data_IF_541994852541
#
_entry.id   IF_541994852541
#
_cell.length_a   1.000
_cell.length_b   1.000
_cell.length_c   1.000
_cell.angle_alpha   90.00
_cell.angle_beta   90.00
_cell.angle_gamma   90.00
#
_symmetry.space_group_name_H-M   'P 1'
#
loop_
_entity.id
_entity.type
_entity.pdbx_description
1 polymer ?
#
# COMPACT_ATOMS: atom_id res chain seq x y z
N UNK A 1 -6.73 16.92 14.48
CA UNK A 1 -7.00 16.96 12.98
C UNK A 1 -7.15 15.35 13.08
N UNK A 2 -7.70 14.79 11.79
CA UNK A 2 -7.44 13.25 11.65
C UNK A 2 -5.94 13.12 11.44
N UNK A 3 -5.31 13.70 10.59
CA UNK A 3 -3.70 13.01 10.61
C UNK A 3 -2.97 13.10 11.73
N UNK A 4 -2.96 13.94 12.20
CA UNK A 4 -2.23 13.94 13.42
C UNK A 4 -2.78 13.14 14.40
N UNK A 5 -4.16 12.85 14.51
CA UNK A 5 -4.63 11.95 15.28
C UNK A 5 -3.92 9.96 14.83
N UNK A 6 -4.15 9.78 13.39
CA UNK A 6 -3.78 8.76 12.73
C UNK A 6 -2.14 8.79 13.03
N UNK A 7 -1.32 8.96 13.13
CA UNK A 7 0.15 9.46 13.29
C UNK A 7 0.31 8.65 15.05
N UNK A 8 -0.72 9.54 16.05
CA UNK A 8 -0.36 9.18 17.52
C UNK A 8 -1.00 8.06 17.31
N UNK A 9 -1.99 7.62 17.09
CA UNK A 9 -2.84 5.91 16.89
C UNK A 9 -1.68 4.95 16.52
N UNK A 10 -0.85 5.38 15.61
CA UNK A 10 -0.03 4.52 14.94
C UNK A 10 1.26 4.16 16.03
N UNK A 11 1.66 5.65 16.42
CA UNK A 11 2.67 5.08 17.32
C UNK A 11 2.41 4.90 18.76
N UNK A 12 0.90 5.03 18.87
CA UNK A 12 0.83 4.41 19.88
C UNK A 12 0.33 2.58 20.19
N UNK A 13 0.08 1.94 18.74
CA UNK A 13 0.01 0.70 18.80
C UNK A 13 1.43 0.04 18.81
N UNK A 14 2.41 1.36 17.71
CA UNK A 14 3.79 0.66 17.67
C UNK A 14 4.68 0.19 19.25
N UNK A 15 4.40 1.41 20.12
CA UNK A 15 4.75 1.40 21.62
C UNK A 15 4.41 -0.25 21.76
N UNK A 16 3.04 -0.62 22.00
CA UNK A 16 2.82 -2.04 22.71
C UNK A 16 3.79 -3.22 22.22
N UNK A 17 4.59 -2.88 20.60
CA UNK A 17 5.26 -4.06 20.48
C UNK A 17 6.72 -3.62 21.03
N UNK A 18 7.00 -3.24 21.88
CA UNK A 18 8.42 -3.15 22.81
C UNK A 18 8.72 -4.23 23.13
N UNK A 19 9.65 -4.85 23.28
CA UNK A 19 10.62 -5.94 23.68
C UNK A 19 10.27 -7.31 22.70
N UNK A 20 9.31 -7.30 21.95
CA UNK A 20 9.21 -8.55 20.78
C UNK A 20 10.14 -8.30 20.26
N UNK A 21 10.45 -9.70 19.79
CA UNK A 21 11.59 -10.35 18.84
C UNK A 21 11.39 -9.74 17.46
N UNK A 22 12.30 -9.96 16.50
CA UNK A 22 12.39 -9.08 15.06
C UNK A 22 12.03 -9.96 14.78
N UNK A 23 12.30 -11.68 15.07
CA UNK A 23 11.72 -13.19 14.89
C UNK A 23 10.37 -12.85 14.43
N UNK A 24 9.71 -12.10 15.02
CA UNK A 24 8.15 -11.96 15.20
C UNK A 24 7.87 -11.94 13.32
N UNK A 25 8.33 -11.08 12.95
CA UNK A 25 8.19 -10.62 11.15
C UNK A 25 8.41 -11.87 10.70
N UNK A 26 8.90 -12.48 11.03
CA UNK A 26 8.69 -14.13 10.09
C UNK A 26 7.55 -14.96 10.23
N UNK A 27 7.00 -15.03 11.23
CA UNK A 27 5.67 -15.40 11.65
C UNK A 27 4.89 -14.68 10.97
N UNK A 28 4.70 -13.67 10.61
CA UNK A 28 3.58 -12.26 9.96
C UNK A 28 3.58 -12.61 8.92
N UNK A 29 4.92 -12.46 8.14
CA UNK A 29 5.13 -13.18 6.70
C UNK A 29 4.63 -14.15 6.22
N UNK A 30 5.00 -15.50 7.35
CA UNK A 30 4.31 -17.13 6.37
C UNK A 30 2.70 -16.59 7.17
N UNK A 31 2.49 -15.62 7.81
CA UNK A 31 0.51 -15.59 7.78
C UNK A 31 0.03 -14.67 6.42
N UNK A 32 0.53 -14.09 6.30
CA UNK A 32 0.12 -13.49 5.11
C UNK A 32 -0.16 -13.79 3.79
N UNK A 33 -0.99 -13.41 3.45
CA UNK A 33 -1.29 -14.03 2.12
C UNK A 33 -1.49 -12.60 0.86
N UNK A 34 -1.79 -13.13 -0.63
CA UNK A 34 -1.67 -12.00 -1.54
C UNK A 34 -3.21 -11.91 -1.97
N UNK A 35 -3.59 -11.14 -2.20
CA UNK A 35 -5.15 -11.07 -2.18
C UNK A 35 -5.42 -11.35 -3.50
N UNK A 36 -6.55 -12.44 -3.83
CA UNK A 36 -7.00 -13.32 -4.93
C UNK A 36 -6.60 -12.50 -6.27
N UNK A 37 -6.12 -13.07 -6.81
CA UNK A 37 -5.36 -12.23 -8.53
C UNK A 37 -4.73 -11.30 -8.38
N UNK A 38 -4.20 -10.69 -6.96
CA UNK A 38 -2.74 -9.86 -7.06
C UNK A 38 -1.80 -10.22 -7.88
N UNK A 39 -1.16 -11.09 -7.83
CA UNK A 39 0.09 -11.55 -8.76
C UNK A 39 -0.07 -11.84 -10.02
N UNK A 40 -1.62 -12.39 -10.62
CA UNK A 40 -2.17 -12.38 -11.85
C UNK A 40 -2.11 -10.99 -12.43
N UNK A 41 -2.88 -10.29 -11.74
CA UNK A 41 -2.66 -8.79 -11.84
C UNK A 41 -1.22 -7.64 -12.73
N UNK A 42 -0.78 -8.38 -11.24
CA UNK A 42 1.03 -7.97 -11.75
C UNK A 42 1.45 -7.94 -12.77
N UNK A 43 1.57 -9.49 -13.50
CA UNK A 43 2.17 -10.26 -13.55
C UNK A 43 1.51 -9.60 -15.26
N UNK A 44 0.29 -9.43 -15.33
CA UNK A 44 -0.30 -9.53 -16.81
C UNK A 44 0.13 -7.42 -17.27
N UNK A 45 0.31 -6.97 -15.76
CA UNK A 45 0.84 -5.46 -16.03
C UNK A 45 2.02 -5.23 -16.32
N UNK A 46 3.00 -6.34 -16.18
CA UNK A 46 4.62 -6.54 -16.50
C UNK A 46 4.76 -6.87 -18.11
N UNK A 47 3.71 -7.97 -18.68
CA UNK A 47 4.07 -8.23 -19.37
C UNK A 47 3.24 -7.26 -20.60
N UNK A 48 2.61 -6.11 -20.14
CA UNK A 48 2.30 -4.81 -20.71
C UNK A 48 3.28 -3.62 -20.85
N UNK A 49 4.38 -4.04 -20.05
CA UNK A 49 5.59 -2.84 -20.12
C UNK A 49 4.95 -2.15 -18.83
N UNK A 50 3.62 -1.91 -17.90
CA UNK A 50 3.35 -1.56 -16.84
C UNK A 50 4.39 -1.44 -15.47
N UNK A 51 5.13 -0.46 -14.94
CA UNK A 51 5.19 -0.61 -13.57
C UNK A 51 4.07 -0.39 -12.40
N UNK A 52 4.34 -1.54 -11.02
CA UNK A 52 3.61 -1.64 -10.32
C UNK A 52 4.19 -1.52 -9.08
N UNK A 53 3.29 -0.30 -7.85
CA UNK A 53 3.90 -0.24 -6.63
C UNK A 53 3.16 -0.23 -5.65
N UNK A 54 3.52 -0.64 -4.57
CA UNK A 54 2.84 -0.18 -3.28
C UNK A 54 3.07 0.64 -2.22
N UNK A 55 1.79 1.47 -1.72
CA UNK A 55 2.26 2.19 -0.42
C UNK A 55 1.09 1.68 0.61
N UNK A 56 1.79 1.17 1.56
CA UNK A 56 1.57 0.71 2.75
C UNK A 56 1.42 1.54 4.32
N UNK A 57 0.33 1.37 4.99
CA UNK A 57 0.53 1.47 6.40
C UNK A 57 0.80 0.53 7.28
N UNK A 58 1.32 -0.85 6.64
CA UNK A 58 2.25 -1.79 7.43
C UNK A 58 3.81 -1.41 7.54
N UNK A 59 4.68 -2.52 7.17
CA UNK A 59 5.76 -2.59 8.46
C UNK A 59 6.82 -2.47 6.84
N UNK A 60 7.98 -2.35 6.41
CA UNK A 60 9.22 -2.88 5.40
C UNK A 60 9.45 -4.04 5.83
N UNK A 61 9.48 -4.52 7.08
CA UNK A 61 9.95 -5.94 7.43
C UNK A 61 9.63 -7.08 6.97
N UNK A 62 7.80 -6.98 7.12
CA UNK A 62 7.05 -7.82 6.23
C UNK A 62 7.24 -7.20 4.37
N UNK A 63 6.38 -5.83 4.46
CA UNK A 63 6.23 -5.49 3.08
C UNK A 63 7.77 -5.35 1.72
N UNK A 64 8.61 -5.43 1.96
CA UNK A 64 9.70 -6.14 1.63
C UNK A 64 10.07 -7.63 1.18
N UNK A 65 9.54 -8.35 1.75
CA UNK A 65 9.75 -9.40 1.63
C UNK A 65 8.56 -9.73 0.63
N UNK A 66 7.29 -9.25 0.43
CA UNK A 66 6.24 -9.79 -0.10
C UNK A 66 6.60 -9.36 -1.47
N UNK A 67 6.81 -7.69 -1.68
CA UNK A 67 7.20 -6.74 -2.46
C UNK A 67 8.20 -8.23 -3.56
N UNK A 68 9.56 -8.26 -3.16
CA UNK A 68 10.03 -9.58 -3.56
C UNK A 68 9.25 -10.50 -4.21
N UNK A 69 8.28 -11.37 -3.46
CA UNK A 69 7.74 -12.33 -3.79
C UNK A 69 7.02 -11.93 -5.33
N UNK A 70 6.29 -10.38 -5.00
CA UNK A 70 5.39 -9.93 -6.19
C UNK A 70 6.05 -9.01 -6.96
N UNK A 71 7.27 -9.27 -7.34
CA UNK A 71 8.37 -8.21 -7.98
C UNK A 71 7.62 -6.86 -8.53
N UNK A 72 7.26 -6.65 -7.20
CA UNK A 72 7.08 -5.24 -7.53
C UNK A 72 7.91 -4.48 -7.87
N UNK A 73 7.59 -3.26 -8.49
CA UNK A 73 8.38 -2.15 -8.74
C UNK A 73 8.98 -0.92 -7.82
N UNK A 74 7.75 -0.73 -7.02
CA UNK A 74 8.22 0.16 -6.36
C UNK A 74 7.59 -0.19 -4.96
N UNK A 75 8.22 -0.12 -3.23
CA UNK A 75 7.31 0.04 -2.33
C UNK A 75 7.67 1.08 -1.20
N UNK A 76 6.72 1.53 -0.40
CA UNK A 76 7.21 2.12 0.57
C UNK A 76 5.91 1.17 1.77
N UNK A 77 6.64 1.62 2.85
CA UNK A 77 5.79 1.18 4.08
C UNK A 77 6.63 2.01 5.51
N UNK A 78 6.36 1.95 6.60
CA UNK A 78 6.65 2.53 7.71
C UNK A 78 7.37 1.06 8.13
N UNK A 79 8.68 1.93 8.91
CA UNK A 79 9.16 0.96 9.59
C UNK A 79 9.30 1.25 10.64
N UNK A 80 9.80 0.02 11.05
CA UNK A 80 9.99 -0.43 13.03
C UNK A 80 11.74 -0.49 13.54
N UNK A 81 11.59 0.39 14.43
CA UNK A 81 13.13 0.45 15.35
C UNK A 81 13.37 -0.67 16.01
N UNK A 82 14.48 -1.35 15.53
CA UNK A 82 15.16 -2.21 16.50
C UNK A 82 16.50 -2.21 16.89
N UNK A 83 16.72 -2.59 18.33
CA UNK A 83 18.34 -2.84 18.58
C UNK A 83 18.62 -4.05 19.48
N UNK A 84 19.33 -4.87 19.33
CA UNK A 84 19.90 -5.64 20.31
C UNK A 84 19.06 -6.98 19.49
N UNK A 85 18.12 -7.37 18.80
CA UNK A 85 17.78 -8.02 18.15
C UNK A 85 15.93 -8.06 18.45
N UNK A 86 15.47 -7.08 19.20
CA UNK A 86 14.45 -6.49 19.37
C UNK A 86 13.38 -5.43 19.08
N UNK A 87 12.27 -4.90 19.35
CA UNK A 87 11.63 -3.87 18.78
C UNK A 87 11.78 -3.27 19.88
N UNK A 88 12.17 -1.68 19.90
CA UNK A 88 12.22 -0.87 20.66
C UNK A 88 10.96 -0.42 21.32
N UNK A 89 9.74 -0.13 20.20
CA UNK A 89 8.67 0.28 20.35
C UNK A 89 8.70 1.73 19.82
N UNK A 90 9.36 2.10 18.59
CA UNK A 90 9.10 3.27 17.83
C UNK A 90 9.05 2.76 16.73
N UNK A 91 8.33 3.62 15.84
CA UNK A 91 8.41 4.29 13.94
C UNK A 91 9.63 4.39 13.94
N UNK A 92 10.71 3.93 13.08
CA UNK A 92 11.59 4.63 12.19
C UNK A 92 11.58 5.50 11.17
N UNK A 93 11.48 6.90 11.08
CA UNK A 93 11.71 7.48 9.79
C UNK A 93 9.95 7.85 9.76
N UNK A 94 9.87 8.48 8.51
CA UNK A 94 8.20 9.14 8.37
C UNK A 94 7.49 7.98 8.36
N UNK A 95 5.91 8.36 8.53
CA UNK A 95 4.91 7.80 8.47
C UNK A 95 4.35 8.06 7.48
N UNK A 96 3.91 6.77 6.89
CA UNK A 96 2.93 7.08 6.00
C UNK A 96 1.55 7.16 6.22
N UNK A 97 0.87 8.04 5.57
CA UNK A 97 -0.25 8.54 5.56
C UNK A 97 -0.72 9.04 4.07
N UNK A 98 -1.99 9.25 4.19
CA UNK A 98 -2.95 9.53 2.73
C UNK A 98 -2.37 10.52 1.72
N UNK A 99 -1.34 11.77 2.46
CA UNK A 99 -0.42 12.32 1.54
C UNK A 99 0.88 11.69 0.96
N UNK A 100 1.33 10.77 1.38
CA UNK A 100 2.10 9.96 1.24
C UNK A 100 2.09 8.98 0.39
N UNK A 101 1.05 8.54 -0.08
CA UNK A 101 0.35 7.80 -1.23
C UNK A 101 0.24 8.34 -2.31
N UNK A 102 -0.29 9.55 -1.97
CA UNK A 102 -0.42 10.72 -3.45
C UNK A 102 1.02 10.90 -4.21
N UNK A 103 1.74 11.56 -3.17
CA UNK A 103 2.85 11.98 -3.31
C UNK A 103 4.10 10.86 -3.89
N UNK A 104 3.63 9.77 -3.27
CA UNK A 104 4.06 8.80 -4.07
C UNK A 104 3.77 7.95 -5.42
N UNK A 105 2.85 7.76 -5.25
CA UNK A 105 2.19 7.83 -7.35
C UNK A 105 2.25 9.38 -8.02
N UNK A 106 2.57 10.51 -7.67
CA UNK A 106 2.79 11.54 -8.62
C UNK A 106 4.26 11.60 -8.56
N UNK A 107 5.45 10.53 -7.71
CA UNK A 107 6.55 10.58 -7.73
C UNK A 107 7.40 9.55 -8.58
N UNK A 108 6.39 8.75 -9.05
CA UNK A 108 6.63 7.35 -9.42
C UNK A 108 6.19 7.46 -10.87
N UNK A 109 5.17 8.43 -11.33
CA UNK A 109 4.31 9.11 -12.59
C UNK A 109 5.98 9.76 -13.08
N UNK A 110 6.23 10.73 -12.38
CA UNK A 110 7.14 11.54 -12.92
C UNK A 110 8.54 11.21 -13.55
N UNK A 111 9.14 9.63 -12.23
CA UNK A 111 9.56 9.09 -12.85
C UNK A 111 10.44 8.42 -13.95
N UNK A 112 8.91 7.85 -14.41
CA UNK A 112 8.24 7.27 -15.53
C UNK A 112 8.59 8.32 -16.51
N UNK A 113 8.41 9.12 -16.37
CA UNK A 113 8.53 10.26 -17.12
C UNK A 113 6.61 10.23 -18.13
N UNK A 114 5.75 9.72 -17.48
CA UNK A 114 3.87 9.76 -17.62
C UNK A 114 3.36 10.73 -17.01
N UNK A 115 1.76 11.22 -17.63
CA UNK A 115 0.94 11.97 -17.28
C UNK A 115 0.11 11.19 -15.72
N UNK A 116 -0.21 12.03 -15.07
CA UNK A 116 -1.24 11.57 -14.47
C UNK A 116 -2.32 10.62 -14.68
N UNK A 117 -2.62 10.86 -15.75
CA UNK A 117 -3.62 10.07 -16.71
C UNK A 117 -3.47 8.85 -16.90
N UNK A 118 -2.18 8.38 -16.75
CA UNK A 118 -1.78 7.23 -17.44
C UNK A 118 -1.53 6.25 -16.04
N UNK A 119 -2.15 6.46 -14.96
CA UNK A 119 -1.96 5.80 -13.52
C UNK A 119 -2.85 5.15 -13.30
N UNK A 120 -2.98 4.33 -12.74
CA UNK A 120 -3.96 3.79 -11.74
C UNK A 120 -3.72 3.51 -10.41
N UNK A 121 -4.38 3.89 -9.87
CA UNK A 121 -4.73 3.52 -8.31
C UNK A 121 -5.78 2.29 -7.48
N UNK A 122 -5.76 2.07 -6.62
CA UNK A 122 -6.24 0.68 -6.43
C UNK A 122 -6.36 1.06 -4.66
N UNK A 123 -7.26 1.37 -3.64
CA UNK A 123 -7.61 1.10 -2.75
C UNK A 123 -8.83 0.82 -2.02
N UNK A 124 -8.77 0.52 -0.62
CA UNK A 124 -9.84 0.11 -0.03
C UNK A 124 -10.22 0.82 1.14
N UNK A 125 -9.51 2.06 1.53
CA UNK A 125 -9.86 2.97 2.56
C UNK A 125 -10.13 4.56 2.45
N UNK A 126 -10.21 5.21 3.21
CA UNK A 126 -10.34 6.67 3.06
C UNK A 126 -9.39 7.68 2.69
N UNK A 127 -8.26 7.24 3.52
CA UNK A 127 -6.78 7.39 2.83
C UNK A 127 -6.45 6.82 1.60
N UNK A 128 -7.07 6.16 1.27
CA UNK A 128 -6.81 6.26 -0.38
C UNK A 128 -7.17 7.26 -1.35
N UNK A 129 -8.31 7.75 -1.09
CA UNK A 129 -9.23 8.70 -2.01
C UNK A 129 -8.35 9.76 -2.49
N UNK A 130 -7.51 10.47 -2.05
CA UNK A 130 -6.25 11.48 -2.80
C UNK A 130 -5.65 11.07 -3.81
N UNK A 131 -5.30 9.27 -3.69
CA UNK A 131 -4.57 9.17 -4.19
C UNK A 131 -4.99 8.44 -5.65
N UNK A 132 -6.24 8.27 -5.13
CA UNK A 132 -7.75 7.21 -5.99
C UNK A 132 -7.64 8.70 -6.88
N UNK A 133 -8.20 9.90 -6.33
CA UNK A 133 -8.98 10.78 -7.24
C UNK A 133 -7.89 11.49 -7.65
N UNK A 134 -6.39 11.43 -7.59
CA UNK A 134 -5.34 12.12 -8.67
C UNK A 134 -5.22 11.01 -9.66
N UNK A 135 -5.54 9.70 -9.90
CA UNK A 135 -5.05 8.87 -10.73
C UNK A 135 -6.05 9.21 -12.18
N UNK A 136 -5.37 8.95 -13.51
CA UNK A 136 -6.36 8.41 -14.78
C UNK A 136 -7.06 7.53 -14.23
N UNK A 137 -6.91 7.09 -13.35
CA UNK A 137 -8.13 5.79 -12.88
C UNK A 137 -7.99 5.49 -12.05
N UNK A 138 -8.94 5.29 -11.23
CA UNK A 138 -9.32 5.48 -9.77
C UNK A 138 -9.99 4.72 -8.93
N UNK A 139 -9.79 3.20 -8.30
CA UNK A 139 -10.90 2.31 -7.88
C UNK A 139 -10.89 1.86 -6.83
N UNK A 140 -11.91 2.40 -5.86
CA UNK A 140 -12.12 1.60 -4.53
C UNK A 140 -12.17 0.11 -4.39
N UNK A 141 -11.79 -0.86 -4.26
CA UNK A 141 -11.44 -2.44 -4.28
C UNK A 141 -12.03 -2.93 -3.07
N UNK A 142 -13.56 -3.55 -2.72
CA UNK A 142 -14.02 -3.97 -1.94
C UNK A 142 -13.99 -3.32 -0.30
N UNK A 143 -14.02 -1.26 -0.66
CA UNK A 143 -14.15 -0.44 0.38
C UNK A 143 -15.61 -0.43 0.89
N UNK A 144 -15.24 0.42 2.08
CA UNK A 144 -16.47 0.68 2.80
C UNK A 144 -17.38 1.59 2.15
N UNK A 145 -18.63 1.64 2.01
CA UNK A 145 -19.90 1.84 1.58
C UNK A 145 -19.58 3.47 0.42
N UNK A 146 -19.01 4.32 2.01
CA UNK A 146 -18.45 5.59 2.19
C UNK A 146 -17.58 6.19 1.19
N UNK A 147 -16.10 5.26 1.01
CA UNK A 147 -15.36 5.22 0.10
C UNK A 147 -15.63 5.07 -1.05
N UNK A 148 -16.25 4.41 -1.75
CA UNK A 148 -17.04 3.34 -2.72
C UNK A 148 -18.21 4.87 -3.16
N UNK A 149 -18.79 6.01 -2.24
CA UNK A 149 -19.59 6.90 -3.52
C UNK A 149 -18.64 7.96 -3.48
N UNK A 150 -17.70 7.94 -2.83
CA UNK A 150 -16.25 9.27 -3.41
C UNK A 150 -15.55 8.58 -4.24
N UNK A 151 -15.63 7.50 -4.72
CA UNK A 151 -14.25 6.96 -5.93
C UNK A 151 -15.37 7.14 -6.87
N UNK A 152 -14.10 7.33 -8.01
CA UNK A 152 -14.78 7.27 -9.10
C UNK A 152 -15.13 5.84 -9.92
N UNK A 153 -14.58 5.00 -9.33
CA UNK A 153 -14.77 3.51 -9.69
C UNK A 153 -14.91 2.57 -8.82
N UNK A 154 -15.57 1.82 -8.51
CA UNK A 154 -15.32 0.32 -7.61
C UNK A 154 -15.14 -0.59 -8.03
N UNK A 155 -14.77 -1.98 -7.31
CA UNK A 155 -14.81 -2.99 -7.44
C UNK A 155 -15.27 -3.90 -6.60
N UNK A 156 -16.27 -4.75 -6.44
CA UNK A 156 -16.55 -5.45 -5.30
C UNK A 156 -16.35 -6.78 -5.05
N UNK A 157 -16.03 -7.52 -5.83
CA UNK A 157 -15.21 -8.91 -6.06
C UNK A 157 -13.86 -9.09 -5.79
N UNK A 158 -13.75 -9.84 -4.55
CA UNK A 158 -12.39 -10.48 -4.03
C UNK A 158 -11.43 -10.60 -5.11
N UNK A 159 -11.12 -10.31 -6.14
CA UNK A 159 -10.47 -10.91 -7.41
C UNK A 159 -9.67 -9.26 -8.10
N UNK A 160 -8.79 -8.80 -7.56
CA UNK A 160 -8.10 -7.91 -7.87
C UNK A 160 -7.66 -7.83 -9.38
N UNK A 161 -7.33 -9.33 -10.32
CA UNK A 161 -7.57 -9.66 -11.50
C UNK A 161 -8.43 -8.87 -12.28
N UNK A 162 -9.50 -8.50 -11.83
CA UNK A 162 -10.55 -8.04 -12.29
C UNK A 162 -10.36 -6.28 -12.43
N UNK A 163 -9.10 -5.83 -12.17
CA UNK A 163 -8.85 -4.08 -11.99
C UNK A 163 -8.57 -4.35 -13.99
N UNK A 164 -8.41 -5.33 -14.72
CA UNK A 164 -7.80 -5.38 -15.84
C UNK A 164 -9.20 -5.23 -17.36
N UNK A 165 -10.18 -5.42 -16.48
CA UNK A 165 -11.01 -5.23 -17.54
C UNK A 165 -11.51 -3.86 -17.73
N UNK A 166 -10.83 -2.71 -16.80
CA UNK A 166 -11.12 -1.25 -16.28
C UNK A 166 -10.17 -0.83 -17.71
N UNK A 167 -8.81 -1.21 -18.05
CA UNK A 167 -7.88 -1.52 -18.90
C UNK A 167 -7.66 -1.59 -20.36
N UNK A 168 -8.92 -2.00 -20.51
CA UNK A 168 -9.33 -2.58 -22.33
C UNK A 168 -10.27 -1.45 -22.86
#
# INVERSE_FOLDING_TARGET
NGELDFREALRARVALLKGLPTTIFDEVYHRVHFTHGALELIDTLHAHDWKVGVVSGGFHEVVDRLAADAHLDYWIANRLEAADGRLTGHVLGDIVTKDTKLESLRAWAARMGIDMAQTVAVGDGANDLPMIHAAGLGVAFCAKPKVQEDAPHRLNERDLAKILDYLK
#
